data_IF_549450328016
#
_entry.id   IF_549450328016
#
_cell.length_a   1.000
_cell.length_b   1.000
_cell.length_c   1.000
_cell.angle_alpha   90.00
_cell.angle_beta   90.00
_cell.angle_gamma   90.00
#
_symmetry.space_group_name_H-M   'P 1'
#
loop_
_entity.id
_entity.type
_entity.pdbx_description
1 polymer ?
#
# COMPACT_ATOMS: atom_id res chain seq x y z
N UNK A 1 30.74 21.39 6.55
CA UNK A 1 29.62 21.12 6.14
C UNK A 1 29.23 20.43 7.18
N UNK A 2 28.28 20.04 7.54
CA UNK A 2 27.67 18.71 8.55
C UNK A 2 27.52 17.46 8.23
N UNK A 3 28.05 16.92 8.31
CA UNK A 3 27.95 15.46 7.94
C UNK A 3 26.78 15.12 7.34
N UNK A 4 25.45 15.51 7.43
CA UNK A 4 24.46 15.26 7.00
C UNK A 4 24.05 16.56 5.49
N UNK A 5 24.63 17.35 5.51
CA UNK A 5 24.75 18.43 4.52
C UNK A 5 26.31 17.56 3.15
N UNK A 6 27.06 17.07 4.11
CA UNK A 6 27.76 16.07 2.83
C UNK A 6 27.12 15.17 2.36
N UNK A 7 26.48 14.50 3.26
CA UNK A 7 25.26 13.25 2.28
C UNK A 7 24.45 13.82 1.62
N UNK A 8 23.63 15.40 2.02
CA UNK A 8 22.99 15.53 0.91
C UNK A 8 23.71 16.00 -0.78
N UNK A 9 24.56 16.58 -0.39
CA UNK A 9 25.56 16.66 -1.59
C UNK A 9 25.92 15.46 -2.53
N UNK A 10 26.56 14.48 -1.60
CA UNK A 10 26.75 13.10 -2.14
C UNK A 10 25.15 12.80 -2.71
N UNK A 11 23.97 12.37 -2.16
CA UNK A 11 23.14 12.08 -2.81
C UNK A 11 22.66 12.67 -3.81
N UNK A 12 22.69 13.84 -3.71
CA UNK A 12 22.00 14.51 -5.28
C UNK A 12 22.84 14.15 -6.71
N UNK A 13 23.85 14.82 -6.08
CA UNK A 13 25.34 13.86 -7.28
C UNK A 13 24.91 12.63 -8.11
N UNK A 14 25.03 11.67 -6.97
CA UNK A 14 24.39 10.56 -7.32
C UNK A 14 23.10 10.12 -7.74
N UNK A 15 22.07 10.79 -7.68
CA UNK A 15 21.28 10.54 -7.93
C UNK A 15 21.02 11.15 -9.97
N UNK A 16 21.90 12.77 -10.17
CA UNK A 16 21.52 13.22 -11.35
C UNK A 16 22.12 12.15 -11.97
N UNK A 17 23.23 12.01 -11.70
CA UNK A 17 24.24 10.88 -12.65
C UNK A 17 23.67 9.49 -13.01
N UNK A 18 22.84 8.94 -11.62
CA UNK A 18 22.32 7.76 -11.95
C UNK A 18 21.23 7.54 -12.14
N UNK A 19 19.98 8.00 -11.68
CA UNK A 19 18.42 8.34 -12.72
C UNK A 19 18.13 8.52 -13.70
N UNK A 20 17.55 7.57 -14.84
CA UNK A 20 17.35 7.91 -16.19
C UNK A 20 16.17 9.04 -16.23
N UNK A 21 16.56 9.91 -17.37
CA UNK A 21 15.40 10.63 -17.22
C UNK A 21 13.87 10.50 -17.75
N UNK A 22 13.64 9.42 -18.53
CA UNK A 22 12.78 8.76 -18.30
C UNK A 22 11.89 8.10 -17.00
N UNK A 23 12.86 8.00 -15.85
CA UNK A 23 12.45 7.73 -14.66
C UNK A 23 11.90 9.12 -14.10
N UNK A 24 12.47 10.28 -13.90
CA UNK A 24 12.02 11.62 -13.39
C UNK A 24 10.70 11.75 -14.06
N UNK A 25 9.73 11.45 -13.72
CA UNK A 25 8.17 11.40 -13.77
C UNK A 25 7.67 11.17 -13.25
N UNK A 26 6.08 11.77 -12.65
CA UNK A 26 5.86 11.00 -11.63
C UNK A 26 4.70 10.06 -12.38
N UNK A 27 4.71 8.90 -11.31
CA UNK A 27 3.60 7.40 -11.68
C UNK A 27 2.22 8.11 -11.93
N UNK A 28 1.75 8.32 -13.08
CA UNK A 28 0.23 8.21 -13.51
C UNK A 28 -0.69 7.13 -13.21
N UNK A 29 -1.62 7.23 -11.60
CA UNK A 29 -2.37 6.33 -11.33
C UNK A 29 -1.37 4.58 -10.83
N UNK A 30 -1.11 4.60 -11.14
CA UNK A 30 0.07 3.12 -10.74
C UNK A 30 0.32 2.29 -12.07
N UNK A 31 0.41 3.28 -13.32
CA UNK A 31 1.21 3.04 -14.68
C UNK A 31 2.51 3.26 -14.14
N UNK A 32 3.31 2.61 -14.91
CA UNK A 32 4.83 2.79 -14.71
C UNK A 32 5.20 1.93 -13.31
N UNK A 33 4.85 1.81 -12.48
CA UNK A 33 5.31 1.31 -11.16
C UNK A 33 6.03 -0.22 -11.93
N UNK A 34 7.31 0.12 -10.80
CA UNK A 34 7.94 -1.15 -10.97
C UNK A 34 7.61 -1.93 -9.69
N UNK A 35 6.96 -3.60 -9.92
CA UNK A 35 6.48 -4.28 -8.88
C UNK A 35 7.15 -5.23 -8.63
N UNK A 36 8.23 -5.54 -9.48
CA UNK A 36 9.61 -6.77 -9.70
C UNK A 36 8.31 -8.34 -9.19
N UNK A 37 9.57 -9.27 -9.16
CA UNK A 37 8.94 -10.39 -9.26
C UNK A 37 9.51 -11.17 -10.07
N UNK A 38 9.30 -12.60 -9.90
CA UNK A 38 10.26 -13.56 -10.85
C UNK A 38 9.99 -13.58 -12.42
N UNK A 39 8.54 -13.35 -12.71
CA UNK A 39 7.97 -12.87 -13.71
C UNK A 39 7.20 -11.51 -14.47
N UNK A 40 8.08 -10.52 -13.66
CA UNK A 40 7.87 -9.55 -13.76
C UNK A 40 8.90 -9.34 -15.20
N UNK A 41 7.63 -8.24 -15.94
CA UNK A 41 8.63 -7.74 -17.29
C UNK A 41 8.41 -6.11 -17.02
N UNK A 42 9.76 -5.52 -17.24
CA UNK A 42 10.16 -4.09 -17.42
C UNK A 42 9.51 -3.56 -18.54
N UNK A 43 8.56 -2.22 -17.83
CA UNK A 43 8.37 -1.55 -19.10
C UNK A 43 9.30 -1.19 -19.97
N UNK A 44 10.52 -0.83 -19.69
CA UNK A 44 11.75 -0.18 -20.10
C UNK A 44 12.91 -0.58 -20.09
N UNK A 45 14.38 -0.49 -20.51
CA UNK A 45 15.65 -0.70 -19.90
C UNK A 45 16.18 0.34 -19.03
N UNK A 46 15.39 1.36 -18.74
CA UNK A 46 15.44 2.64 -17.65
C UNK A 46 14.55 1.95 -16.62
N UNK A 47 13.63 1.30 -16.68
CA UNK A 47 12.46 0.92 -15.41
C UNK A 47 13.90 0.15 -14.54
N UNK A 48 13.90 -0.86 -15.73
CA UNK A 48 15.65 -2.21 -14.74
C UNK A 48 16.70 -1.46 -13.98
N UNK A 49 17.05 -0.53 -14.91
CA UNK A 49 18.29 0.31 -15.05
C UNK A 49 18.02 0.74 -13.34
N UNK A 50 17.14 1.64 -13.20
CA UNK A 50 16.80 2.60 -12.25
C UNK A 50 16.51 1.64 -11.11
N UNK A 51 15.66 0.36 -10.87
CA UNK A 51 15.58 -0.57 -9.96
C UNK A 51 17.07 -0.98 -9.36
N UNK A 52 17.95 -1.83 -10.38
CA UNK A 52 19.24 -2.40 -10.39
C UNK A 52 20.12 -1.09 -9.47
N UNK A 53 20.24 0.07 -10.12
CA UNK A 53 20.83 0.92 -9.16
C UNK A 53 20.72 1.44 -8.08
N UNK A 54 19.33 1.60 -7.75
CA UNK A 54 18.87 1.72 -6.14
C UNK A 54 18.93 1.09 -5.54
N UNK A 55 19.03 -0.48 -5.86
CA UNK A 55 19.05 -1.89 -5.06
C UNK A 55 20.47 -1.96 -4.82
N UNK A 56 21.38 -1.81 -5.74
CA UNK A 56 22.91 -2.01 -5.46
C UNK A 56 23.08 -0.99 -4.29
N UNK A 57 22.39 0.09 -3.99
CA UNK A 57 22.66 0.91 -2.95
C UNK A 57 22.11 0.83 -1.61
N UNK A 58 21.28 -0.14 -1.62
CA UNK A 58 19.99 -0.65 -0.98
C UNK A 58 19.01 0.74 -0.72
N UNK A 59 18.60 1.15 -1.73
CA UNK A 59 17.75 2.46 -1.85
C UNK A 59 16.29 2.21 -1.84
N UNK A 60 16.44 0.78 -2.39
CA UNK A 60 14.93 0.22 -2.44
C UNK A 60 14.60 0.28 -1.23
N UNK A 61 15.28 -0.05 0.23
CA UNK A 61 14.72 -0.38 1.51
C UNK A 61 16.09 0.65 2.52
N UNK A 62 15.91 1.97 2.15
CA UNK A 62 17.15 2.68 2.73
C UNK A 62 17.13 2.75 4.30
N UNK A 63 16.19 2.39 4.98
CA UNK A 63 16.44 2.37 6.56
C UNK A 63 16.17 0.86 7.46
N UNK A 64 16.57 0.15 6.39
CA UNK A 64 16.27 -1.36 7.05
C UNK A 64 18.00 -1.66 7.39
N UNK A 65 18.36 -2.31 7.92
CA UNK A 65 19.66 -2.82 8.27
C UNK A 65 20.80 -3.31 7.05
N UNK A 66 21.99 -2.72 7.33
CA UNK A 66 22.91 -2.93 6.37
C UNK A 66 23.46 -4.65 6.13
N UNK A 67 23.26 -5.16 6.98
CA UNK A 67 22.78 -6.91 7.12
C UNK A 67 22.46 -7.43 6.11
N UNK A 68 21.38 -7.30 5.57
CA UNK A 68 20.66 -7.91 4.39
C UNK A 68 20.79 -7.14 3.05
N UNK A 69 21.98 -5.83 3.21
CA UNK A 69 21.78 -5.31 1.59
C UNK A 69 21.06 -4.34 1.26
N UNK A 70 20.71 -3.55 2.94
CA UNK A 70 19.22 -2.62 2.40
C UNK A 70 20.38 -1.74 2.68
N UNK A 71 20.10 0.15 2.73
CA UNK A 71 21.05 1.05 3.08
C UNK A 71 21.49 1.43 4.32
N UNK A 72 20.65 0.96 5.44
CA UNK A 72 21.34 1.02 6.68
C UNK A 72 21.00 2.81 7.06
N UNK A 73 20.54 3.47 6.36
CA UNK A 73 20.27 5.03 6.75
C UNK A 73 19.93 5.35 8.16
N UNK A 74 20.40 6.24 8.66
CA UNK A 74 19.34 6.93 9.75
C UNK A 74 18.20 7.47 9.42
N UNK A 75 17.26 7.72 10.32
CA UNK A 75 16.33 8.85 10.00
C UNK A 75 16.46 10.33 8.86
N UNK A 76 17.55 10.70 9.19
CA UNK A 76 17.86 12.21 8.99
C UNK A 76 18.47 11.59 7.22
N UNK A 77 19.08 10.89 7.50
CA UNK A 77 19.71 10.65 5.82
C UNK A 77 18.39 9.80 4.47
N UNK A 78 17.49 9.12 5.00
CA UNK A 78 16.63 8.85 4.76
C UNK A 78 15.36 9.73 4.37
N UNK A 79 15.27 10.91 5.03
CA UNK A 79 14.36 11.99 4.84
C UNK A 79 15.52 13.07 3.88
N UNK A 80 16.80 13.10 3.93
CA UNK A 80 17.12 13.50 2.89
C UNK A 80 17.54 12.75 1.58
N UNK A 81 17.48 11.36 1.37
CA UNK A 81 16.90 11.03 -0.10
C UNK A 81 16.00 11.22 -0.72
N UNK A 82 15.04 10.78 -0.16
CA UNK A 82 12.94 11.05 0.08
C UNK A 82 13.35 12.35 -0.61
N UNK A 83 14.31 13.84 0.08
CA UNK A 83 13.85 14.81 -0.64
C UNK A 83 14.75 15.23 -2.02
N UNK A 84 16.02 14.77 -1.87
CA UNK A 84 16.64 14.71 -3.45
C UNK A 84 15.97 14.30 -4.26
N UNK A 85 15.48 12.66 -4.23
CA UNK A 85 14.31 11.86 -4.81
C UNK A 85 13.07 12.99 -5.52
N UNK A 86 12.72 13.72 -4.59
CA UNK A 86 11.37 14.43 -4.63
C UNK A 86 11.86 15.65 -5.89
N UNK A 87 13.26 16.02 -5.21
CA UNK A 87 13.59 17.70 -6.33
C UNK A 87 13.49 17.03 -7.81
N UNK A 88 14.24 15.79 -8.11
CA UNK A 88 14.48 15.47 -9.41
C UNK A 88 13.01 14.73 -10.31
N UNK A 89 12.23 14.41 -9.43
CA UNK A 89 10.70 13.72 -9.14
C UNK A 89 10.78 12.59 -10.42
N UNK A 90 12.16 11.92 -9.14
CA UNK A 90 12.09 10.46 -9.65
C UNK A 90 11.13 9.46 -8.90
N UNK A 91 10.46 8.70 -10.27
CA UNK A 91 10.25 7.81 -9.44
C UNK A 91 10.69 6.31 -7.92
N UNK A 92 9.48 5.89 -7.81
CA UNK A 92 9.95 4.66 -6.52
C UNK A 92 10.81 3.90 -7.72
N UNK A 93 11.71 3.15 -7.28
CA UNK A 93 12.56 2.49 -8.15
C UNK A 93 11.56 0.78 -7.70
N UNK A 94 10.61 0.62 -7.10
CA UNK A 94 10.05 -0.50 -6.65
C UNK A 94 8.75 -0.32 -5.66
N UNK A 95 7.67 -0.92 -5.99
CA UNK A 95 6.31 -0.98 -5.21
C UNK A 95 6.55 -2.24 -4.91
N UNK A 96 6.45 -2.61 -3.76
CA UNK A 96 6.08 -3.91 -3.24
C UNK A 96 5.35 -4.14 -1.62
N UNK A 97 4.36 -4.75 -1.56
CA UNK A 97 4.32 -5.32 -0.45
C UNK A 97 5.45 -5.95 0.45
N UNK A 98 6.16 -6.82 -0.16
CA UNK A 98 7.58 -6.85 0.56
C UNK A 98 8.12 -5.56 1.33
N UNK A 99 8.34 -4.83 0.76
CA UNK A 99 9.04 -3.42 1.15
C UNK A 99 8.02 -3.01 2.31
N UNK A 100 6.81 -2.64 2.29
CA UNK A 100 6.03 -2.26 3.04
C UNK A 100 4.85 -2.86 3.77
N UNK A 101 4.85 -3.76 3.58
CA UNK A 101 4.22 -5.26 5.14
C UNK A 101 4.99 -6.01 4.97
N UNK A 102 5.29 -7.05 4.57
CA UNK A 102 6.04 -8.40 5.17
C UNK A 102 7.77 -8.56 5.57
N UNK A 103 7.76 -7.14 4.56
CA UNK A 103 9.41 -6.98 5.44
C UNK A 103 9.94 -6.58 6.41
N UNK A 104 9.52 -5.45 7.37
CA UNK A 104 9.03 -4.90 8.59
C UNK A 104 8.77 -5.95 9.37
N UNK A 105 7.72 -6.63 9.42
CA UNK A 105 7.58 -7.63 10.25
C UNK A 105 8.28 -8.83 10.00
N UNK A 106 8.42 -9.37 8.88
CA UNK A 106 10.12 -9.90 9.18
C UNK A 106 11.49 -9.57 9.76
N UNK A 107 11.89 -8.32 9.68
CA UNK A 107 12.75 -7.72 10.38
C UNK A 107 12.52 -7.73 11.89
N UNK A 108 11.20 -7.35 12.69
CA UNK A 108 10.54 -7.37 13.59
C UNK A 108 9.91 -9.07 14.58
N UNK A 109 10.12 -9.72 13.62
CA UNK A 109 9.25 -11.00 14.23
C UNK A 109 9.95 -11.97 13.57
N UNK A 110 10.55 -11.95 12.60
CA UNK A 110 11.34 -13.29 11.88
C UNK A 110 12.56 -14.02 12.58
N UNK A 111 12.76 -15.25 12.03
CA UNK A 111 13.79 -15.37 12.73
C UNK A 111 15.32 -15.00 11.69
N UNK A 112 16.42 -15.54 11.73
CA UNK A 112 17.47 -14.96 11.35
C UNK A 112 17.26 -15.62 9.90
N UNK A 113 17.04 -17.18 9.63
CA UNK A 113 17.07 -17.98 8.61
C UNK A 113 16.68 -16.96 7.37
N UNK A 114 14.37 -16.72 8.01
CA UNK A 114 13.87 -16.10 7.08
C UNK A 114 14.36 -14.53 6.73
N UNK A 115 15.04 -13.92 7.67
CA UNK A 115 15.72 -12.64 7.11
C UNK A 115 16.62 -12.69 6.08
N UNK A 116 17.30 -13.28 5.97
CA UNK A 116 18.31 -14.43 5.54
C UNK A 116 17.88 -14.75 3.87
N UNK A 117 16.87 -14.86 4.22
CA UNK A 117 16.36 -15.67 3.11
C UNK A 117 15.59 -14.99 2.17
N UNK A 118 14.76 -13.60 2.86
CA UNK A 118 13.24 -12.93 2.15
C UNK A 118 13.85 -11.93 1.90
N UNK A 119 14.51 -11.25 2.85
CA UNK A 119 14.67 -9.90 2.60
C UNK A 119 15.97 -9.04 1.51
N UNK A 120 16.90 -9.91 1.29
CA UNK A 120 17.62 -9.39 -0.20
C UNK A 120 16.83 -9.60 -1.31
N UNK A 121 16.23 -10.54 -1.13
CA UNK A 121 15.37 -10.84 -2.53
C UNK A 121 14.07 -9.59 -2.58
N UNK A 122 13.73 -9.43 -1.44
CA UNK A 122 12.63 -8.37 -1.57
C UNK A 122 13.07 -6.66 -2.31
N UNK A 123 14.72 -6.61 -1.70
CA UNK A 123 15.17 -4.95 -1.85
C UNK A 123 15.61 -5.18 -3.58
N UNK A 124 16.06 -6.26 -4.03
CA UNK A 124 16.36 -6.40 -5.41
C UNK A 124 15.03 -6.51 -6.29
N UNK A 125 13.69 -6.62 -5.97
CA UNK A 125 13.15 -6.66 -6.76
C UNK A 125 12.66 -8.01 -7.01
N UNK A 126 13.24 -9.58 -6.52
CA UNK A 126 13.25 -10.46 -7.37
C UNK A 126 11.97 -11.15 -6.79
N UNK A 127 11.28 -10.89 -5.95
CA UNK A 127 10.38 -11.79 -4.94
C UNK A 127 9.22 -10.59 -5.23
N UNK A 128 7.77 -11.25 -5.95
CA UNK A 128 6.14 -9.67 -5.35
C UNK A 128 5.53 -11.18 -4.26
N UNK A 129 5.13 -9.75 -3.75
CA UNK A 129 4.43 -10.61 -2.34
C UNK A 129 3.17 -10.56 -2.26
N UNK A 130 1.46 -11.41 -1.70
CA UNK A 130 0.50 -11.22 -1.65
C UNK A 130 -0.02 -11.15 -0.38
N UNK A 131 -0.69 -10.85 0.22
CA UNK A 131 -1.65 -10.90 1.61
C UNK A 131 -3.00 -12.01 1.17
N UNK A 132 -2.78 -12.87 2.29
CA UNK A 132 -3.29 -13.73 2.41
C UNK A 132 -4.11 -13.57 3.47
N UNK A 133 -4.98 -12.77 3.84
CA UNK A 133 -5.98 -12.63 5.09
C UNK A 133 -7.39 -12.47 4.86
N UNK A 134 -7.87 -11.96 4.55
CA UNK A 134 -9.60 -12.33 4.36
C UNK A 134 -10.02 -13.70 3.58
N UNK A 135 -10.87 -13.50 4.06
CA UNK A 135 -11.96 -15.22 3.86
C UNK A 135 -13.17 -14.14 3.72
N UNK A 136 -14.22 -15.44 2.76
CA UNK A 136 -15.75 -15.02 2.24
C UNK A 136 -16.36 -14.35 3.93
N UNK A 137 -15.77 -15.02 4.58
CA UNK A 137 -17.25 -15.01 5.93
C UNK A 137 -16.13 -14.24 7.08
N UNK A 138 -14.84 -13.48 6.77
CA UNK A 138 -13.96 -13.08 7.40
C UNK A 138 -13.49 -11.97 7.04
N UNK A 139 -14.35 -11.33 7.45
CA UNK A 139 -13.21 -9.50 6.83
C UNK A 139 -13.19 -8.44 8.15
N UNK A 140 -14.16 -8.11 8.35
CA UNK A 140 -14.30 -7.19 9.75
C UNK A 140 -13.92 -7.71 10.59
N UNK A 141 -14.77 -9.21 10.89
CA UNK A 141 -14.25 -9.93 12.29
C UNK A 141 -12.96 -10.87 11.36
N UNK A 142 -11.68 -10.63 11.43
CA UNK A 142 -10.49 -11.27 10.80
C UNK A 142 -10.05 -12.53 11.38
N UNK A 143 -10.19 -12.23 12.87
CA UNK A 143 -10.13 -13.28 14.03
C UNK A 143 -10.30 -14.53 13.57
N UNK A 144 -11.65 -14.50 13.13
CA UNK A 144 -13.24 -15.34 12.85
C UNK A 144 -12.78 -16.19 11.39
N UNK A 145 -11.21 -16.02 11.03
CA UNK A 145 -10.74 -16.89 9.93
C UNK A 145 -10.95 -18.57 10.07
N UNK A 146 -10.88 -18.90 9.21
CA UNK A 146 -11.86 -20.51 9.23
C UNK A 146 -10.67 -21.57 8.23
N UNK A 147 -9.60 -20.57 7.41
CA UNK A 147 -8.78 -21.41 6.52
C UNK A 147 -7.63 -22.23 7.43
N UNK A 148 -7.28 -23.33 7.75
CA UNK A 148 -6.68 -24.09 8.86
C UNK A 148 -5.65 -24.51 8.11
N UNK A 149 -4.62 -24.79 8.84
CA UNK A 149 -3.06 -25.63 9.02
C UNK A 149 -2.82 -26.53 9.79
N UNK A 150 -3.05 -27.61 9.56
CA UNK A 150 -2.85 -29.32 10.12
C UNK A 150 -1.57 -29.25 10.67
N UNK A 151 -0.85 -29.60 11.95
CA UNK A 151 0.71 -29.87 11.82
C UNK A 151 0.57 -31.26 11.95
N UNK A 152 1.72 -31.74 10.95
CA UNK A 152 1.72 -32.90 10.08
C UNK A 152 3.20 -33.45 10.83
N UNK A 153 4.32 -32.52 11.71
CA UNK A 153 4.83 -32.89 12.24
C UNK A 153 6.12 -32.06 12.13
N UNK A 154 6.93 -32.45 10.61
CA UNK A 154 7.67 -31.52 9.99
C UNK A 154 7.45 -30.44 9.29
N UNK A 155 6.05 -30.61 8.61
CA UNK A 155 5.51 -29.46 8.44
C UNK A 155 4.15 -29.42 8.41
N UNK A 156 3.76 -28.07 7.91
CA UNK A 156 1.64 -27.80 7.91
C UNK A 156 1.02 -28.40 6.32
N UNK A 157 -0.07 -28.53 6.50
CA UNK A 157 -1.09 -28.88 5.30
C UNK A 157 -1.91 -27.80 5.51
N UNK A 158 -2.14 -26.95 4.86
CA UNK A 158 -2.84 -25.65 4.76
C UNK A 158 -3.94 -25.85 3.53
N UNK A 159 -5.52 -25.76 3.99
CA UNK A 159 -6.56 -25.82 3.49
C UNK A 159 -7.35 -24.64 3.38
N UNK A 160 -8.40 -24.13 2.67
CA UNK A 160 -9.51 -23.04 2.80
C UNK A 160 -9.37 -21.70 1.78
N UNK A 161 -10.16 -20.62 2.05
CA UNK A 161 -9.81 -20.23 0.50
C UNK A 161 -9.51 -18.83 1.14
N UNK A 162 -8.86 -17.81 0.60
CA UNK A 162 -8.78 -16.49 0.63
C UNK A 162 -9.18 -15.17 0.15
N UNK A 163 -9.80 -14.24 0.02
CA UNK A 163 -10.45 -13.15 -0.78
C UNK A 163 -10.05 -11.78 -0.56
N UNK A 164 -9.79 -11.19 -1.39
CA UNK A 164 -9.23 -10.05 -1.84
C UNK A 164 -7.42 -9.90 -1.91
N UNK A 165 -7.20 -11.20 -2.19
CA UNK A 165 -5.89 -11.24 -2.46
C UNK A 165 -5.35 -10.30 -3.32
N UNK A 166 -4.53 -9.22 -3.09
CA UNK A 166 -3.93 -8.15 -3.92
C UNK A 166 -2.65 -9.11 -5.03
N UNK A 167 -3.38 -8.59 -6.48
CA UNK A 167 -2.57 -8.95 -7.33
C UNK A 167 -1.99 -10.73 -7.24
N UNK A 168 -2.48 -11.71 -6.11
CA UNK A 168 -1.97 -12.79 -6.37
C UNK A 168 -2.08 -13.76 -7.84
N UNK A 169 -2.48 -13.63 -8.40
CA UNK A 169 -2.29 -14.05 -9.96
C UNK A 169 -0.94 -13.67 -10.42
N UNK A 170 -0.43 -12.98 -9.85
CA UNK A 170 0.97 -12.31 -10.00
C UNK A 170 2.37 -12.39 -9.28
N UNK A 171 2.00 -12.95 -8.20
CA UNK A 171 2.96 -12.68 -7.01
C UNK A 171 3.63 -14.09 -7.03
N UNK A 172 4.54 -13.95 -6.20
CA UNK A 172 5.55 -15.31 -6.24
C UNK A 172 5.27 -15.52 -5.02
N UNK A 173 4.89 -15.12 -3.89
CA UNK A 173 4.95 -15.49 -2.69
C UNK A 173 3.60 -14.93 -1.59
N UNK A 174 2.92 -16.00 -0.59
CA UNK A 174 1.93 -14.85 0.14
C UNK A 174 2.35 -14.84 1.69
N UNK A 175 2.16 -13.56 2.65
CA UNK A 175 2.14 -14.33 3.59
C UNK A 175 0.67 -14.08 4.23
N UNK A 176 0.10 -15.57 4.66
CA UNK A 176 -0.83 -15.70 5.25
C UNK A 176 -1.78 -16.36 6.50
N UNK A 177 -2.51 -15.69 6.90
CA UNK A 177 -3.15 -16.40 8.57
C UNK A 177 -4.04 -17.17 8.30
N UNK A 178 -3.45 -18.30 9.12
CA UNK A 178 -4.10 -19.47 8.64
C UNK A 178 -4.53 -19.97 10.42
N UNK A 179 -5.39 -20.57 10.57
CA UNK A 179 -5.88 -21.41 11.73
C UNK A 179 -5.13 -22.71 11.90
N UNK A 180 -4.19 -22.41 13.19
CA UNK A 180 -3.28 -23.93 13.79
C UNK A 180 -3.40 -24.46 14.80
N UNK A 181 -4.45 -23.72 15.72
CA UNK A 181 -5.10 -23.95 16.82
C UNK A 181 -6.53 -23.93 16.89
N UNK A 182 -7.57 -24.68 16.70
CA UNK A 182 -8.58 -24.50 16.52
C UNK A 182 -9.66 -24.42 17.71
N UNK A 183 -9.18 -24.98 18.98
CA UNK A 183 -9.49 -24.98 19.71
C UNK A 183 -9.21 -23.83 20.96
N UNK A 184 -8.46 -22.88 20.52
CA UNK A 184 -8.19 -21.68 21.22
C UNK A 184 -8.98 -20.32 20.95
N UNK A 185 -8.77 -20.01 21.57
CA UNK A 185 -9.54 -18.50 21.56
C UNK A 185 -9.05 -17.35 20.58
N UNK A 186 -10.62 -17.16 19.69
CA UNK A 186 -10.05 -16.72 18.03
C UNK A 186 -8.76 -15.80 17.74
N UNK A 187 -8.12 -15.12 18.69
CA UNK A 187 -6.87 -14.59 18.34
C UNK A 187 -5.73 -15.60 18.79
N UNK A 188 -5.87 -16.33 19.20
CA UNK A 188 -5.09 -17.16 19.66
C UNK A 188 -4.39 -18.25 19.22
N UNK A 189 -5.14 -18.85 18.05
CA UNK A 189 -5.27 -20.16 17.52
C UNK A 189 -4.88 -19.81 15.81
N UNK A 190 -4.13 -18.64 15.66
CA UNK A 190 -3.96 -18.04 14.05
C UNK A 190 -1.97 -18.15 14.41
N UNK A 191 -1.79 -18.55 13.32
CA UNK A 191 -0.43 -18.23 12.65
C UNK A 191 -0.21 -17.30 11.61
N UNK A 192 0.91 -16.33 11.19
CA UNK A 192 1.30 -15.79 10.12
C UNK A 192 2.09 -16.67 9.23
N UNK A 193 2.10 -17.20 8.38
CA UNK A 193 2.73 -18.25 7.51
C UNK A 193 3.28 -17.73 5.82
N UNK A 194 4.60 -18.29 5.43
CA UNK A 194 4.25 -17.78 4.10
C UNK A 194 4.66 -18.91 3.15
N UNK A 195 4.78 -18.93 2.17
CA UNK A 195 4.68 -19.88 1.24
C UNK A 195 4.39 -19.20 -0.52
N UNK A 196 5.36 -19.99 -1.21
CA UNK A 196 5.94 -19.87 -2.88
C UNK A 196 4.33 -20.02 -3.39
N UNK A 197 3.42 -19.32 -4.31
CA UNK A 197 2.34 -19.09 -4.82
C UNK A 197 2.34 -20.62 -5.89
N UNK A 198 3.80 -20.77 -6.45
CA UNK A 198 3.42 -22.13 -6.99
C UNK A 198 3.36 -23.30 -6.25
N UNK A 199 3.16 -23.59 -5.17
CA UNK A 199 3.66 -24.69 -4.15
C UNK A 199 2.07 -25.22 -4.88
N UNK A 200 2.12 -26.35 -5.16
CA UNK A 200 0.93 -27.23 -5.55
C UNK A 200 -0.22 -26.96 -4.70
N UNK A 201 -1.60 -26.86 -5.24
CA UNK A 201 -3.24 -26.71 -4.43
C UNK A 201 -3.16 -25.11 -3.81
N UNK A 202 -2.22 -24.35 -4.44
CA UNK A 202 -2.31 -22.74 -4.72
C UNK A 202 -2.92 -22.73 -5.85
N UNK A 203 -4.11 -22.02 -5.48
CA UNK A 203 -5.19 -21.34 -6.90
C UNK A 203 -5.22 -19.98 -6.83
N UNK A 204 -5.02 -19.26 -7.53
CA UNK A 204 -5.51 -17.72 -7.38
C UNK A 204 -6.55 -17.80 -9.07
N UNK A 205 -7.66 -16.92 -8.45
CA UNK A 205 -8.75 -16.77 -9.25
C UNK A 205 -9.01 -15.14 -9.48
N UNK A 206 -8.48 -14.71 -10.08
CA UNK A 206 -8.92 -12.79 -10.60
C UNK A 206 -10.32 -12.56 -10.65
N UNK A 207 -10.40 -11.45 -9.45
CA UNK A 207 -11.84 -10.76 -9.64
C UNK A 207 -11.85 -9.44 -10.39
N UNK A 208 -13.17 -10.22 -11.35
CA UNK A 208 -13.18 -8.90 -12.00
C UNK A 208 -13.80 -7.66 -11.33
N UNK A 209 -13.33 -6.32 -11.09
CA UNK A 209 -14.26 -5.12 -10.27
C UNK A 209 -15.09 -4.58 -10.97
N UNK A 210 -15.93 -3.95 -10.99
CA UNK A 210 -17.12 -2.73 -11.58
C UNK A 210 -16.25 -1.74 -12.51
N UNK A 211 -15.40 -1.87 -11.84
CA UNK A 211 -14.40 -0.38 -12.47
C UNK A 211 -13.62 -0.97 -13.40
N UNK A 212 -14.35 -2.08 -13.99
CA UNK A 212 -13.28 -3.12 -14.94
C UNK A 212 -11.97 -3.83 -14.61
N UNK A 213 -10.95 -3.01 -13.88
CA UNK A 213 -10.02 -4.28 -13.31
C UNK A 213 -10.31 -5.28 -12.93
N UNK A 214 -8.96 -5.70 -12.44
CA UNK A 214 -9.11 -6.89 -11.73
C UNK A 214 -7.57 -7.09 -10.58
N UNK A 215 -7.65 -6.12 -9.83
CA UNK A 215 -6.32 -6.30 -8.98
C UNK A 215 -6.33 -7.17 -8.25
N UNK A 216 -7.40 -7.71 -7.66
CA UNK A 216 -8.15 -8.91 -6.60
C UNK A 216 -8.25 -10.42 -7.10
N UNK A 217 -7.47 -11.14 -6.01
CA UNK A 217 -8.18 -12.45 -6.24
C UNK A 217 -9.01 -13.43 -4.84
N UNK A 218 -9.72 -14.56 -5.13
CA UNK A 218 -10.08 -15.27 -4.84
C UNK A 218 -8.41 -16.15 -4.78
N UNK A 219 -8.34 -16.86 -3.71
CA UNK A 219 -7.27 -17.59 -3.41
C UNK A 219 -7.23 -18.92 -2.85
N UNK A 220 -7.72 -19.95 -3.77
CA UNK A 220 -7.77 -21.28 -3.02
C UNK A 220 -6.56 -21.81 -2.71
N UNK A 221 -6.69 -23.22 -1.24
CA UNK A 221 -5.77 -23.43 -0.73
C UNK A 221 -6.46 -24.85 -1.01
N UNK A 222 -5.63 -26.08 -1.62
CA UNK A 222 -6.01 -27.32 -1.71
C UNK A 222 -5.03 -28.09 -1.39
N UNK A 223 -4.73 -28.78 0.21
CA UNK A 223 -3.37 -29.57 0.24
C UNK A 223 -2.20 -28.60 0.29
N UNK A 224 -1.90 -27.44 0.66
CA UNK A 224 -1.02 -26.64 0.53
C UNK A 224 0.35 -27.06 1.52
N UNK A 225 0.96 -27.52 0.81
CA UNK A 225 2.45 -27.90 2.01
C UNK A 225 3.01 -26.32 2.32
N UNK A 226 3.08 -26.45 3.88
CA UNK A 226 3.89 -25.18 4.36
C UNK A 226 4.76 -25.32 5.08
N UNK A 227 5.98 -25.12 5.21
CA UNK A 227 7.39 -25.58 6.04
C UNK A 227 7.01 -24.71 7.32
N UNK A 228 7.92 -25.28 8.34
CA UNK A 228 7.85 -25.26 9.67
C UNK A 228 8.69 -23.50 10.00
N UNK A 229 9.73 -23.66 9.05
CA UNK A 229 10.84 -22.48 8.73
C UNK A 229 9.95 -21.34 8.46
N UNK A 230 8.74 -21.74 7.84
CA UNK A 230 8.48 -20.44 7.29
C UNK A 230 7.42 -19.91 8.14
N UNK A 231 7.25 -20.03 9.09
CA UNK A 231 6.51 -19.41 10.10
C UNK A 231 7.01 -17.78 10.73
N UNK A 232 6.54 -16.96 10.39
CA UNK A 232 6.50 -15.58 10.80
C UNK A 232 6.43 -15.63 12.59
N UNK A 233 7.39 -15.37 13.27
CA UNK A 233 7.61 -15.23 14.75
C UNK A 233 7.13 -17.56 15.20
N UNK A 234 6.47 -17.33 16.37
CA UNK A 234 5.84 -18.10 17.44
C UNK A 234 4.63 -18.90 16.32
N UNK A 235 4.28 -20.21 16.30
CA UNK A 235 3.08 -20.91 16.07
C UNK A 235 2.15 -20.34 17.28
N UNK A 236 0.77 -19.83 16.53
CA UNK A 236 -0.48 -19.47 17.32
C UNK A 236 -0.02 -18.14 17.97
N UNK A 237 0.81 -17.13 17.13
CA UNK A 237 1.41 -15.76 17.85
C UNK A 237 0.85 -14.77 16.95
N UNK A 238 0.52 -15.27 15.25
CA UNK A 238 0.18 -14.44 13.92
C UNK A 238 -0.65 -13.28 13.94
N UNK A 239 -1.74 -13.56 15.18
CA UNK A 239 -2.72 -12.44 15.37
C UNK A 239 -1.85 -10.80 16.13
N UNK A 240 -0.72 -11.14 16.54
CA UNK A 240 0.18 -9.81 16.93
C UNK A 240 0.88 -8.96 15.80
N UNK A 241 1.10 -10.22 14.98
CA UNK A 241 2.28 -10.14 13.85
C UNK A 241 0.86 -9.30 12.68
N UNK A 242 -0.23 -9.52 12.74
CA UNK A 242 -1.53 -9.27 11.49
C UNK A 242 -1.74 -7.81 12.26
N UNK A 243 -1.68 -7.50 13.49
CA UNK A 243 -1.93 -6.04 14.06
C UNK A 243 -1.20 -5.21 13.70
N UNK A 244 0.11 -6.12 13.97
CA UNK A 244 1.19 -4.83 13.46
C UNK A 244 0.58 -4.30 12.24
N UNK A 245 1.07 -5.48 11.07
CA UNK A 245 1.02 -5.13 9.35
C UNK A 245 -0.13 -4.22 8.87
N UNK A 246 -1.03 -4.18 9.71
CA UNK A 246 -2.80 -3.89 9.55
C UNK A 246 -2.71 -2.19 9.85
N UNK A 247 -1.34 -1.69 11.03
CA UNK A 247 -0.98 -0.62 11.16
C UNK A 247 -0.49 0.11 10.06
N UNK A 248 0.60 -0.34 9.31
CA UNK A 248 0.81 -0.11 7.81
C UNK A 248 0.18 0.08 6.66
N UNK A 249 -0.52 -0.71 6.33
CA UNK A 249 -1.37 -0.97 5.71
C UNK A 249 -2.46 0.71 5.93
N UNK A 250 -2.72 0.43 7.24
CA UNK A 250 -4.05 1.83 7.46
C UNK A 250 -3.29 3.35 7.14
N UNK A 251 -2.11 2.96 7.10
CA UNK A 251 -1.18 4.50 7.23
C UNK A 251 -1.28 4.75 5.46
N UNK A 252 -0.67 3.68 4.92
CA UNK A 252 -0.71 3.98 3.33
C UNK A 252 -1.99 4.14 2.65
N UNK A 253 -3.48 3.66 3.37
CA UNK A 253 -4.74 3.95 2.53
C UNK A 253 -5.09 5.04 3.20
N UNK A 254 -4.80 5.23 4.32
CA UNK A 254 -5.03 7.06 4.59
C UNK A 254 -4.56 8.10 4.12
N UNK A 255 -3.03 8.01 3.03
CA UNK A 255 -2.70 8.63 2.61
C UNK A 255 -3.23 9.06 1.31
N UNK A 256 -4.44 8.02 0.53
CA UNK A 256 -5.34 8.57 -0.41
C UNK A 256 -5.81 9.40 -0.31
N UNK A 257 -6.28 10.04 0.41
CA UNK A 257 -7.35 11.66 0.89
C UNK A 257 -6.40 12.52 0.45
N UNK A 258 -4.58 12.42 0.02
CA UNK A 258 -4.04 13.06 -0.24
C UNK A 258 -3.71 13.26 -1.96
N UNK A 259 -3.73 14.70 -1.58
CA UNK A 259 -3.11 14.92 -3.91
C UNK A 259 -1.75 14.93 -3.68
N UNK A 260 -1.60 14.12 -4.56
CA UNK A 260 0.02 13.74 -4.57
C UNK A 260 0.73 15.19 -4.79
N UNK A 261 2.06 15.35 -4.74
CA UNK A 261 2.97 17.07 -4.89
C UNK A 261 3.08 16.78 -6.82
N UNK A 262 2.33 17.64 -7.13
CA UNK A 262 2.23 17.84 -8.33
C UNK A 262 0.70 17.54 -9.12
N UNK A 263 0.19 16.95 -8.53
CA UNK A 263 -1.53 16.34 -9.12
C UNK A 263 -2.20 18.25 -9.10
N UNK A 264 -2.83 18.50 -10.71
CA UNK A 264 -3.87 19.51 -10.77
C UNK A 264 -4.57 19.55 -9.48
N UNK A 265 -5.42 21.05 -8.69
CA UNK A 265 -6.03 20.60 -7.68
C UNK A 265 -7.29 20.24 -8.22
N UNK A 266 -8.18 20.11 -7.63
CA UNK A 266 -9.92 20.26 -8.08
C UNK A 266 -10.37 21.65 -8.48
N UNK A 267 -9.81 22.53 -7.93
CA UNK A 267 -10.25 24.16 -8.53
C UNK A 267 -9.30 24.87 -10.13
N UNK A 268 -8.38 23.99 -10.17
CA UNK A 268 -7.49 24.17 -11.27
C UNK A 268 -8.22 23.42 -12.44
N UNK A 269 -8.32 21.86 -12.31
CA UNK A 269 -9.00 21.40 -13.14
C UNK A 269 -10.69 21.63 -13.55
N UNK A 270 -11.29 21.98 -12.43
CA UNK A 270 -12.82 22.75 -13.04
C UNK A 270 -12.27 24.14 -13.53
N UNK A 271 -11.37 24.99 -13.73
CA UNK A 271 -11.22 26.11 -14.14
C UNK A 271 -11.01 25.79 -15.38
N UNK A 272 -10.25 24.52 -16.04
CA UNK A 272 -9.66 24.21 -17.61
C UNK A 272 -11.23 23.70 -17.91
N UNK A 273 -12.00 22.96 -17.56
CA UNK A 273 -13.01 21.99 -18.47
C UNK A 273 -14.32 23.30 -18.25
N UNK A 274 -14.90 24.06 -16.75
CA UNK A 274 -15.71 24.70 -16.78
C UNK A 274 -15.51 26.28 -17.70
N UNK A 275 -13.98 26.47 -17.59
CA UNK A 275 -13.92 27.73 -17.45
C UNK A 275 -14.20 28.90 -16.41
N UNK A 276 -13.98 30.06 -16.55
CA UNK A 276 -13.75 31.26 -15.40
C UNK A 276 -14.08 32.71 -16.11
N UNK A 277 -15.18 33.15 -15.38
CA UNK A 277 -15.02 34.56 -15.53
C UNK A 277 -14.74 35.52 -14.38
N UNK A 278 -13.56 37.05 -14.92
CA UNK A 278 -13.39 37.19 -13.64
C UNK A 278 -12.62 36.50 -12.49
N UNK A 279 -12.21 35.74 -12.95
CA UNK A 279 -11.32 34.65 -11.79
C UNK A 279 -12.08 33.76 -11.21
N UNK A 280 -13.40 33.98 -11.64
CA UNK A 280 -14.46 33.15 -10.99
C UNK A 280 -15.06 31.43 -11.92
N UNK A 281 -15.01 30.46 -11.23
CA UNK A 281 -15.52 29.44 -12.30
C UNK A 281 -17.22 30.02 -12.63
N UNK A 282 -17.47 29.24 -13.74
CA UNK A 282 -19.00 30.01 -14.09
C UNK A 282 -19.79 29.38 -13.52
N UNK A 283 -19.49 28.06 -13.51
CA UNK A 283 -21.11 27.30 -12.45
C UNK A 283 -20.53 27.79 -10.79
N UNK A 284 -21.55 28.30 -10.50
CA UNK A 284 -21.77 28.28 -8.93
C UNK A 284 -21.86 27.47 -7.80
N UNK A 285 -22.30 26.46 -8.48
CA UNK A 285 -22.62 25.10 -7.26
C UNK A 285 -21.58 24.35 -7.38
N UNK A 286 -20.81 24.12 -8.84
CA UNK A 286 -19.20 23.77 -8.56
C UNK A 286 -18.22 24.33 -7.45
N UNK A 287 -18.14 25.86 -8.39
CA UNK A 287 -17.27 26.33 -7.07
C UNK A 287 -17.62 26.14 -6.03
N UNK A 288 -18.64 26.31 -5.45
CA UNK A 288 -19.18 25.49 -3.89
C UNK A 288 -18.53 24.53 -3.55
N UNK A 289 -19.10 23.36 -4.07
CA UNK A 289 -18.73 21.77 -3.99
C UNK A 289 -16.76 21.96 -4.21
N UNK A 290 -16.06 22.37 -5.17
CA UNK A 290 -14.65 22.29 -4.93
C UNK A 290 -13.86 23.20 -4.22
N UNK A 291 -14.52 24.51 -3.55
CA UNK A 291 -14.40 24.82 -2.64
C UNK A 291 -14.14 24.15 -0.64
N UNK A 292 -15.30 23.26 -1.01
CA UNK A 292 -15.65 22.76 0.09
C UNK A 292 -14.45 21.45 0.23
N UNK A 293 -14.43 20.84 -1.20
CA UNK A 293 -13.37 19.59 -0.95
C UNK A 293 -12.16 20.03 -0.69
N UNK A 294 -11.88 21.27 -1.11
CA UNK A 294 -10.16 22.03 -1.20
C UNK A 294 -9.99 22.51 0.31
N UNK A 295 -11.18 23.11 1.08
CA UNK A 295 -10.77 23.53 2.91
C UNK A 295 -11.12 21.47 3.19
N UNK A 296 -11.64 20.73 3.15
CA UNK A 296 -11.22 19.74 3.71
C UNK A 296 -10.25 18.87 3.75
N UNK A 297 -9.56 18.84 2.10
CA UNK A 297 -8.58 18.43 2.21
C UNK A 297 -6.99 18.98 2.37
N UNK A 298 -7.09 20.58 2.74
CA UNK A 298 -6.44 21.49 3.14
C UNK A 298 -6.11 20.59 4.66
N UNK A 299 -7.21 20.49 5.17
CA UNK A 299 -7.33 20.47 6.80
C UNK A 299 -6.97 18.63 7.18
N UNK A 300 -7.22 18.45 6.15
CA UNK A 300 -6.64 16.74 6.20
C UNK A 300 -5.37 16.76 5.98
N UNK A 301 -4.61 17.43 5.24
CA UNK A 301 -3.09 17.41 5.17
C UNK A 301 -2.87 18.14 6.48
N UNK A 302 -2.39 19.15 6.62
CA UNK A 302 -2.35 19.59 8.05
C UNK A 302 -2.64 18.66 9.66
N UNK A 303 -3.40 17.73 9.24
CA UNK A 303 -3.53 17.00 10.62
C UNK A 303 -2.92 15.68 10.58
N UNK A 304 -2.69 15.38 8.93
CA UNK A 304 -1.69 14.14 8.75
C UNK A 304 -0.09 14.43 8.99
N UNK A 305 0.31 16.00 8.58
CA UNK A 305 1.34 16.43 8.84
C UNK A 305 1.45 16.46 10.54
N UNK A 306 0.75 16.91 11.33
CA UNK A 306 0.62 17.54 12.63
C UNK A 306 0.87 15.75 13.12
N UNK A 307 0.05 15.14 12.66
CA UNK A 307 0.00 13.50 13.33
C UNK A 307 1.90 13.18 13.09
N UNK A 308 2.20 13.27 12.44
CA UNK A 308 3.74 12.82 11.79
C UNK A 308 4.80 13.12 12.79
N UNK A 309 4.23 14.40 13.01
CA UNK A 309 5.36 15.53 13.92
C UNK A 309 5.11 15.08 15.74
N UNK A 310 3.98 14.23 15.39
CA UNK A 310 3.43 13.68 16.85
C UNK A 310 4.07 12.36 17.50
N UNK A 311 4.05 11.77 15.97
CA UNK A 311 4.59 10.37 16.10
C UNK A 311 6.62 10.66 16.01
N UNK A 312 7.13 11.86 15.10
CA UNK A 312 8.44 12.12 15.23
C UNK A 312 8.98 12.48 16.79
N UNK A 313 7.67 12.79 17.51
CA UNK A 313 8.26 13.45 19.23
C UNK A 313 8.12 12.27 20.27
N UNK A 314 7.84 10.95 19.61
CA UNK A 314 7.47 9.80 20.14
C UNK A 314 6.30 9.59 21.40
N UNK A 315 5.39 10.27 20.55
CA UNK A 315 3.80 10.26 20.92
C UNK A 315 2.84 8.52 20.31
N UNK A 316 3.69 8.22 19.63
CA UNK A 316 3.29 7.26 18.68
C UNK A 316 1.66 7.67 17.72
N UNK A 317 1.45 6.88 16.57
CA UNK A 317 0.30 7.11 15.82
C UNK A 317 -0.99 6.80 16.18
N UNK A 318 -0.36 5.67 17.20
CA UNK A 318 -1.80 5.30 17.81
C UNK A 318 -3.30 5.03 17.10
N UNK A 319 -4.25 5.29 17.78
CA UNK A 319 -5.63 5.18 17.28
C UNK A 319 -5.74 6.14 15.91
N UNK A 320 -5.05 7.62 16.26
CA UNK A 320 -5.08 8.30 14.59
C UNK A 320 -5.16 8.05 13.63
N UNK A 321 -4.30 7.03 13.54
CA UNK A 321 -4.33 5.99 12.30
C UNK A 321 -5.84 5.80 11.74
N UNK A 322 -6.65 5.23 12.74
CA UNK A 322 -8.10 5.28 12.50
C UNK A 322 -9.28 6.53 11.61
N UNK A 323 -8.27 7.23 12.08
CA UNK A 323 -9.10 8.62 12.06
C UNK A 323 -8.53 9.47 10.71
N UNK A 324 -7.25 8.90 10.47
CA UNK A 324 -6.71 9.29 9.05
C UNK A 324 -7.12 8.35 7.80
N UNK A 325 -7.32 6.85 8.12
CA UNK A 325 -7.77 6.22 7.30
C UNK A 325 -9.28 6.42 6.71
N UNK A 326 -10.11 7.08 7.93
CA UNK A 326 -11.60 7.09 7.78
C UNK A 326 -11.93 8.45 6.75
N UNK A 327 -11.57 9.60 7.23
CA UNK A 327 -11.59 10.22 6.74
C UNK A 327 -11.03 10.77 5.28
N UNK A 328 -9.61 10.11 4.91
CA UNK A 328 -9.53 10.24 3.59
C UNK A 328 -9.53 9.06 2.48
N UNK A 329 -10.08 7.91 3.07
CA UNK A 329 -11.12 7.06 1.95
C UNK A 329 -12.08 8.46 1.65
N UNK A 330 -12.79 8.85 2.68
CA UNK A 330 -14.39 9.68 2.69
C UNK A 330 -14.64 10.71 1.62
N UNK A 331 -12.47 11.68 2.04
CA UNK A 331 -11.86 12.53 0.93
C UNK A 331 -12.17 12.26 -0.60
N UNK A 332 -11.18 10.82 -0.48
CA UNK A 332 -11.00 10.65 -1.93
C UNK A 332 -12.46 9.90 -2.51
N UNK A 333 -13.41 9.56 -1.52
CA UNK A 333 -14.48 9.37 -2.65
C UNK A 333 -15.32 10.39 -3.18
N UNK A 334 -15.14 11.57 -2.61
CA UNK A 334 -16.11 12.98 -2.58
C UNK A 334 -14.96 13.55 -4.06
N UNK A 335 -13.55 13.21 -3.39
CA UNK A 335 -12.99 13.85 -5.04
C UNK A 335 -13.28 13.43 -6.71
N UNK A 336 -13.15 11.82 -6.58
CA UNK A 336 -13.68 11.67 -7.51
C UNK A 336 -15.51 11.75 -8.02
N UNK A 337 -16.12 12.23 -6.63
CA UNK A 337 -17.66 12.23 -7.31
C UNK A 337 -17.85 13.64 -8.21
N UNK A 338 -16.68 14.83 -7.67
CA UNK A 338 -16.49 15.97 -7.76
C UNK A 338 -15.63 15.82 -9.42
N UNK A 339 -14.86 15.14 -9.21
CA UNK A 339 -14.17 14.86 -10.53
C UNK A 339 -15.21 14.76 -11.73
N UNK A 340 -15.82 13.67 -11.46
CA UNK A 340 -17.52 13.46 -12.45
C UNK A 340 -18.29 14.48 -12.66
N UNK A 341 -18.92 15.07 -11.31
CA UNK A 341 -19.38 16.68 -12.68
C UNK A 341 -18.56 17.10 -12.89
N UNK A 342 -17.30 17.73 -12.79
CA UNK A 342 -16.79 18.47 -13.55
C UNK A 342 -16.38 18.81 -14.51
N UNK A 343 -16.59 16.66 -15.29
CA UNK A 343 -16.18 16.30 -16.43
C UNK A 343 -17.85 16.09 -17.19
N UNK A 344 -18.83 16.03 -16.53
CA UNK A 344 -20.16 16.13 -17.00
C UNK A 344 -20.80 14.50 -17.75
N UNK A 345 -20.55 14.99 -18.73
CA UNK A 345 -21.47 13.61 -19.52
C UNK A 345 -20.28 12.28 -20.34
N UNK A 346 -19.17 13.65 -20.54
CA UNK A 346 -17.91 13.32 -21.24
C UNK A 346 -17.55 12.18 -20.23
N UNK A 347 -17.24 12.35 -19.25
CA UNK A 347 -16.52 11.49 -18.09
C UNK A 347 -17.31 10.35 -18.04
N UNK A 348 -18.34 10.30 -18.19
CA UNK A 348 -19.48 8.89 -18.24
C UNK A 348 -19.30 7.99 -19.00
N UNK A 349 -18.70 8.32 -20.21
CA UNK A 349 -18.46 7.65 -21.50
C UNK A 349 -17.22 6.42 -20.94
N UNK A 350 -17.52 5.01 -21.04
CA UNK A 350 -16.44 3.92 -20.48
C UNK A 350 -15.62 3.77 -21.93
N UNK A 351 -15.37 3.87 -22.84
CA UNK A 351 -14.22 4.35 -23.66
C UNK A 351 -13.94 4.93 -24.70
N UNK A 352 -13.02 5.09 -25.50
CA UNK A 352 -12.57 6.37 -26.24
C UNK A 352 -11.91 7.70 -25.87
N UNK A 353 -11.52 8.42 -26.25
CA UNK A 353 -9.89 9.19 -26.09
C UNK A 353 -10.70 10.42 -25.41
N UNK A 354 -12.10 10.51 -25.18
CA UNK A 354 -12.67 11.90 -24.30
C UNK A 354 -13.23 11.71 -23.30
N UNK A 355 -13.44 10.76 -22.94
CA UNK A 355 -12.85 10.19 -21.80
C UNK A 355 -11.72 9.84 -21.05
N UNK A 356 -10.86 9.79 -21.56
CA UNK A 356 -9.20 8.88 -21.32
C UNK A 356 -9.63 7.09 -20.82
N UNK A 357 -10.78 6.82 -21.79
CA UNK A 357 -11.14 5.42 -21.68
C UNK A 357 -11.52 5.17 -20.54
N UNK A 358 -12.55 6.38 -20.17
CA UNK A 358 -13.27 6.57 -18.58
C UNK A 358 -12.54 6.24 -17.26
N UNK A 359 -11.74 7.16 -17.28
CA UNK A 359 -10.61 7.11 -16.30
C UNK A 359 -11.38 7.52 -15.14
N UNK A 360 -11.75 8.55 -15.09
CA UNK A 360 -12.73 9.05 -13.76
C UNK A 360 -13.86 8.61 -13.33
N UNK A 361 -14.55 7.72 -14.54
CA UNK A 361 -16.00 6.71 -13.86
C UNK A 361 -15.32 5.66 -13.11
N UNK A 362 -14.53 4.86 -13.66
CA UNK A 362 -13.18 3.84 -13.34
C UNK A 362 -13.12 4.16 -11.89
N UNK A 363 -12.01 4.81 -11.47
CA UNK A 363 -11.52 5.54 -10.29
C UNK A 363 -12.98 5.52 -9.46
N UNK A 364 -14.00 6.65 -10.03
CA UNK A 364 -15.01 6.35 -8.80
C UNK A 364 -15.68 5.54 -8.52
N UNK A 365 -15.67 4.38 -9.39
CA UNK A 365 -16.19 3.07 -8.98
C UNK A 365 -15.44 2.34 -8.20
N UNK A 366 -14.13 2.57 -8.19
CA UNK A 366 -12.66 1.95 -7.61
C UNK A 366 -12.45 2.55 -6.17
N UNK A 367 -13.51 3.45 -6.41
CA UNK A 367 -13.18 4.30 -4.75
C UNK A 367 -14.17 4.02 -3.45
N UNK A 368 -15.40 3.92 -4.24
CA UNK A 368 -16.81 2.95 -3.62
C UNK A 368 -15.79 1.76 -2.12
N UNK A 369 -14.78 1.24 -2.42
CA UNK A 369 -14.20 0.00 -2.22
C UNK A 369 -13.43 0.28 -0.67
N UNK A 370 -12.88 1.76 -0.47
CA UNK A 370 -12.15 2.48 0.27
C UNK A 370 -12.68 2.83 1.29
N UNK A 371 -13.99 2.49 1.52
CA UNK A 371 -15.02 2.46 2.65
C UNK A 371 -14.49 1.17 3.23
N UNK A 372 -14.12 0.28 2.72
CA UNK A 372 -14.58 -1.02 3.03
C UNK A 372 -13.14 -1.65 3.48
N UNK A 373 -12.07 -1.70 2.59
CA UNK A 373 -10.70 -1.92 2.39
C UNK A 373 -10.34 -1.25 3.58
N UNK A 374 -8.75 -2.08 4.44
CA UNK A 374 -7.82 -1.56 5.70
C UNK A 374 -9.05 -1.76 7.16
N UNK A 375 -10.29 -2.04 7.22
CA UNK A 375 -11.40 -1.87 8.07
C UNK A 375 -12.32 -0.67 7.71
N UNK A 376 -13.78 -1.61 7.64
CA UNK A 376 -14.73 -0.90 7.27
C UNK A 376 -14.91 1.06 7.80
N UNK A 377 -15.27 1.73 7.37
CA UNK A 377 -15.77 2.95 7.82
C UNK A 377 -16.40 2.69 9.40
N UNK A 378 -17.41 1.94 9.68
CA UNK A 378 -17.65 1.15 10.99
C UNK A 378 -16.68 0.82 11.71
N UNK A 379 -16.19 -0.16 11.43
CA UNK A 379 -14.82 -0.43 12.21
C UNK A 379 -13.85 0.92 13.02
N UNK A 380 -13.85 1.85 11.86
CA UNK A 380 -12.85 2.89 11.86
C UNK A 380 -13.84 3.82 13.23
N UNK A 381 -14.61 3.95 12.34
CA UNK A 381 -15.27 4.87 13.82
C UNK A 381 -15.52 4.58 15.29
N UNK A 382 -15.63 3.16 15.24
CA UNK A 382 -15.87 2.31 16.65
C UNK A 382 -14.34 2.33 17.41
N UNK A 383 -13.63 2.26 16.34
CA UNK A 383 -11.93 2.75 17.03
C UNK A 383 -11.78 3.98 17.91
N UNK A 384 -12.16 4.63 16.87
CA UNK A 384 -12.37 6.23 17.14
C UNK A 384 -12.91 7.03 18.49
N UNK A 385 -14.14 6.40 18.37
CA UNK A 385 -15.20 6.44 19.40
C UNK A 385 -14.52 6.11 20.73
N UNK A 386 -14.06 4.60 20.92
CA UNK A 386 -13.70 4.32 22.46
C UNK A 386 -12.01 4.90 22.29
N UNK A 387 -10.85 5.15 21.74
CA UNK A 387 -10.00 5.05 21.87
C UNK A 387 -9.59 6.76 21.36
N UNK A 388 -10.29 7.50 20.91
CA UNK A 388 -9.86 8.93 20.96
C UNK A 388 -10.81 9.59 21.66
N UNK A 389 -12.24 9.08 21.57
CA UNK A 389 -13.23 10.07 22.34
C UNK A 389 -13.65 9.73 24.25
N UNK A 390 -13.10 8.19 23.66
CA UNK A 390 -13.65 8.09 25.44
C UNK A 390 -14.79 7.61 25.20
N UNK A 391 -15.44 6.66 24.37
CA UNK A 391 -16.86 6.86 24.41
C UNK A 391 -17.16 5.19 24.29
N UNK A 392 -17.30 4.52 25.28
CA UNK A 392 -17.04 3.11 24.82
C UNK A 392 -18.37 2.59 25.89
#
# INVERSE_FOLDING_TARGET
MSDLEVFRQETREWLEENCPQSMRSPVIAGEGACWGGRNWVFESEDQQLWLERMSSKGWTAPDWPADYGCGGLVKAEHKVLKQEMGRIRARSPLDSFGIWMIGPALLKFGSEELKQQHLPAIIRGEIRWCQGYSEPNAGSDLAGLQSKAVDMGDHFIANGQKVWTSYGDKADWMFCLLRTDPDAKKQMGISLVLFDMETPGVTPKPIKLISGSSPFCETFLDDVRVEKDQVVGEVNQGWTIAKYLLTHEREMIGGMGLTGAGSKTLGAIAAQTIGTTNGRLNDLFMRTDVAKWEIDAAAFAFTAERVTDEAKAGQGIGATSAMLKYYGTELNKRRFETLLKIGGSDDLIWEGDISNNGWTARKLLRTKGNSIEGGTSEVQLNIIAKNILGLG
#
